data_IF_543600175697
#
_entry.id   IF_543600175697
#
_cell.length_a   1.000
_cell.length_b   1.000
_cell.length_c   1.000
_cell.angle_alpha   90.00
_cell.angle_beta   90.00
_cell.angle_gamma   90.00
#
_symmetry.space_group_name_H-M   'P 1'
#
loop_
_entity.id
_entity.type
_entity.pdbx_description
1 polymer ?
#
# COMPACT_ATOMS: atom_id res chain seq x y z
N UNK A 1 1.43 -13.92 26.02
CA UNK A 1 2.04 -12.71 26.73
C UNK A 1 3.63 -12.62 26.56
N UNK A 2 4.41 -14.17 26.80
CA UNK A 2 5.83 -14.14 26.81
C UNK A 2 6.39 -13.62 25.26
N UNK A 3 5.63 -13.86 24.04
CA UNK A 3 6.21 -13.61 22.93
C UNK A 3 6.01 -11.98 22.80
N UNK A 4 4.64 -11.10 23.08
CA UNK A 4 5.11 -10.02 22.82
C UNK A 4 6.04 -9.13 24.07
N UNK A 5 6.17 -9.56 25.13
CA UNK A 5 6.90 -8.51 26.19
C UNK A 5 8.43 -9.27 25.80
N UNK A 6 8.79 -10.88 24.64
CA UNK A 6 10.37 -10.69 24.38
C UNK A 6 10.43 -9.88 23.04
N UNK A 7 9.01 -9.23 22.11
CA UNK A 7 9.32 -8.31 21.01
C UNK A 7 9.29 -6.65 22.00
N UNK A 8 8.83 -6.16 23.00
CA UNK A 8 8.98 -5.24 23.38
C UNK A 8 10.22 -5.08 24.00
N UNK A 9 11.07 -6.29 24.65
CA UNK A 9 12.56 -6.22 25.31
C UNK A 9 13.77 -6.29 23.99
N UNK A 10 12.96 -6.57 22.67
CA UNK A 10 13.73 -6.75 21.58
C UNK A 10 13.64 -4.93 20.93
N UNK A 11 12.53 -4.19 20.64
CA UNK A 11 12.41 -3.10 20.21
C UNK A 11 13.05 -1.92 21.52
N UNK A 12 13.79 -2.37 22.51
CA UNK A 12 14.18 -1.77 23.52
C UNK A 12 15.81 -1.41 23.40
N UNK A 13 16.18 -2.87 23.27
CA UNK A 13 17.47 -3.25 23.40
C UNK A 13 17.79 -3.97 21.95
N UNK A 14 17.70 -4.33 21.15
CA UNK A 14 18.09 -4.69 19.99
C UNK A 14 18.75 -3.79 18.86
N UNK A 15 19.40 -4.65 18.13
CA UNK A 15 20.15 -3.60 16.82
C UNK A 15 18.84 -3.23 16.28
N UNK A 16 18.93 -2.32 15.31
CA UNK A 16 17.90 -0.94 14.18
C UNK A 16 17.34 -2.35 13.83
N UNK A 17 17.91 -2.98 12.84
CA UNK A 17 16.76 -4.07 12.08
C UNK A 17 16.13 -4.76 13.16
N UNK A 18 16.62 -5.57 14.18
CA UNK A 18 15.58 -6.07 14.87
C UNK A 18 14.92 -5.28 15.42
N UNK A 19 14.76 -3.91 16.08
CA UNK A 19 13.49 -3.50 16.36
C UNK A 19 12.66 -3.00 15.31
N UNK A 20 13.46 -3.04 13.91
CA UNK A 20 12.17 -2.24 12.88
C UNK A 20 11.29 -4.04 12.55
N UNK A 21 12.32 -5.27 12.66
CA UNK A 21 11.29 -6.39 12.33
C UNK A 21 10.67 -7.03 13.64
N UNK A 22 10.60 -6.59 15.05
CA UNK A 22 9.90 -6.85 16.47
C UNK A 22 8.71 -6.03 16.14
N UNK A 23 8.73 -4.85 15.54
CA UNK A 23 7.51 -3.50 15.15
C UNK A 23 6.62 -4.19 14.28
N UNK A 24 7.30 -4.88 13.39
CA UNK A 24 6.44 -5.60 12.15
C UNK A 24 6.09 -6.42 12.29
N UNK A 25 6.18 -7.40 13.34
CA UNK A 25 5.77 -8.39 13.84
C UNK A 25 4.14 -8.55 15.28
N UNK A 26 4.85 -7.03 16.10
CA UNK A 26 4.08 -6.73 16.67
C UNK A 26 2.66 -5.91 15.93
N UNK A 27 2.78 -5.38 14.99
CA UNK A 27 2.11 -4.77 14.14
C UNK A 27 1.09 -5.97 13.28
N UNK A 28 1.49 -6.98 12.85
CA UNK A 28 0.98 -8.36 12.96
C UNK A 28 -0.13 -8.57 13.42
N UNK A 29 0.43 -8.38 15.03
CA UNK A 29 -1.02 -8.76 15.93
C UNK A 29 -1.96 -7.82 16.29
N UNK A 30 -1.82 -6.66 15.78
CA UNK A 30 -2.90 -5.57 15.58
C UNK A 30 -2.16 -4.67 16.25
N UNK A 31 -0.52 -4.61 17.16
CA UNK A 31 -0.56 -3.86 18.20
C UNK A 31 0.90 -2.40 17.57
N UNK A 32 0.23 -1.33 17.85
CA UNK A 32 0.74 -0.20 16.76
C UNK A 32 1.45 0.60 17.74
N UNK A 33 1.52 0.74 18.88
CA UNK A 33 2.39 1.37 19.49
C UNK A 33 3.42 1.90 19.49
N UNK A 34 4.10 0.97 18.62
CA UNK A 34 5.26 0.93 18.20
C UNK A 34 5.94 1.45 16.81
N UNK A 35 5.30 1.64 16.27
CA UNK A 35 5.25 2.50 14.83
C UNK A 35 5.99 3.63 15.32
N UNK A 36 6.38 4.37 15.65
CA UNK A 36 7.28 5.65 15.61
C UNK A 36 9.01 4.79 15.04
N UNK A 37 8.53 3.84 15.39
CA UNK A 37 10.32 3.01 15.19
C UNK A 37 10.61 2.70 13.89
N UNK A 38 9.65 2.68 13.08
CA UNK A 38 9.53 2.49 11.74
C UNK A 38 10.01 3.50 11.31
N UNK A 39 8.75 4.65 11.45
CA UNK A 39 9.05 5.53 11.15
C UNK A 39 10.05 6.49 11.25
N UNK A 40 10.83 6.58 12.35
CA UNK A 40 12.28 7.12 12.64
C UNK A 40 13.24 6.72 11.96
N UNK A 41 13.29 5.34 11.56
CA UNK A 41 14.24 4.55 11.39
C UNK A 41 14.35 4.86 9.20
N UNK A 42 13.09 5.61 8.59
CA UNK A 42 13.09 6.45 7.47
C UNK A 42 14.25 7.55 7.09
N UNK A 43 14.74 7.78 8.33
CA UNK A 43 15.55 8.81 8.65
C UNK A 43 17.40 8.30 9.06
N UNK A 44 17.63 7.36 9.08
CA UNK A 44 18.58 6.69 9.33
C UNK A 44 19.71 6.95 8.86
N UNK A 45 20.48 7.02 8.81
CA UNK A 45 21.86 7.47 8.19
C UNK A 45 22.31 5.61 7.60
N UNK A 46 21.84 4.32 7.97
CA UNK A 46 22.06 3.25 6.96
C UNK A 46 21.01 3.24 6.49
N UNK A 47 21.30 2.84 5.16
CA UNK A 47 20.44 2.79 3.75
C UNK A 47 19.99 1.51 3.66
N UNK A 48 20.58 0.65 4.41
CA UNK A 48 19.49 -1.08 4.94
C UNK A 48 18.75 -0.62 6.07
N UNK A 49 18.49 0.66 7.10
CA UNK A 49 17.19 0.40 7.67
C UNK A 49 16.51 1.02 6.84
N UNK A 50 16.70 2.15 6.28
CA UNK A 50 16.00 3.01 5.66
C UNK A 50 14.90 1.97 4.64
N UNK A 51 15.46 1.01 3.90
CA UNK A 51 15.38 0.25 2.81
C UNK A 51 14.14 -0.86 3.94
N UNK A 52 14.54 -1.59 4.66
CA UNK A 52 13.52 -2.35 5.46
C UNK A 52 12.43 -1.33 6.34
N UNK A 53 12.87 0.01 6.63
CA UNK A 53 11.59 0.40 7.30
C UNK A 53 10.34 0.83 6.12
N UNK A 54 11.37 1.12 4.73
CA UNK A 54 10.10 1.86 3.67
C UNK A 54 8.98 -0.01 3.40
N UNK A 55 9.87 -0.78 3.58
CA UNK A 55 8.95 -2.08 2.90
C UNK A 55 8.23 -2.44 4.08
N UNK A 56 8.48 -3.03 5.82
CA UNK A 56 7.73 -3.01 6.76
C UNK A 56 6.84 -2.27 6.64
N UNK A 57 6.44 -0.80 6.92
CA UNK A 57 5.79 -0.20 6.86
C UNK A 57 4.35 -0.38 5.36
N UNK A 58 5.33 -0.36 4.10
CA UNK A 58 4.58 -0.66 3.03
C UNK A 58 3.95 -1.89 3.32
N UNK A 59 4.31 -3.16 3.98
CA UNK A 59 4.08 -4.48 4.05
C UNK A 59 3.08 -4.16 4.96
N UNK A 60 3.06 -2.68 6.13
CA UNK A 60 1.96 -2.82 6.84
C UNK A 60 0.55 -2.37 6.27
N UNK A 61 1.30 -1.15 5.32
CA UNK A 61 -0.12 -0.26 4.88
C UNK A 61 -0.14 0.78 5.70
N UNK A 62 0.97 1.46 5.98
CA UNK A 62 1.10 2.70 7.08
C UNK A 62 0.58 4.14 6.77
N UNK A 63 -0.36 4.17 6.52
CA UNK A 63 -1.00 5.71 5.25
C UNK A 63 -0.05 6.94 6.05
N UNK A 64 0.26 7.21 7.10
CA UNK A 64 1.56 8.24 7.67
C UNK A 64 2.48 8.36 7.51
N UNK A 65 3.07 6.93 6.83
CA UNK A 65 4.57 7.64 6.21
C UNK A 65 4.54 7.47 4.88
N UNK A 66 3.21 7.36 4.17
CA UNK A 66 2.97 7.34 2.65
C UNK A 66 3.85 8.71 2.09
N UNK A 67 3.46 9.67 2.43
CA UNK A 67 4.28 10.88 1.90
C UNK A 67 5.63 11.03 2.08
N UNK A 68 6.46 10.61 2.97
CA UNK A 68 7.59 10.35 3.31
C UNK A 68 8.29 9.62 2.26
N UNK A 69 7.93 8.13 2.45
CA UNK A 69 8.30 7.22 1.12
C UNK A 69 8.33 7.80 -0.09
N UNK A 70 6.96 8.69 -0.53
CA UNK A 70 7.38 9.39 -1.51
C UNK A 70 8.26 9.78 -1.77
N UNK A 71 8.89 10.98 -0.95
CA UNK A 71 9.88 11.73 -0.92
C UNK A 71 11.02 10.64 -1.30
N UNK A 72 11.37 9.78 -0.73
CA UNK A 72 12.33 9.15 -0.79
C UNK A 72 12.76 8.19 -2.43
N UNK A 73 11.78 8.26 -3.01
CA UNK A 73 12.32 7.55 -4.32
C UNK A 73 12.89 8.71 -5.05
N UNK A 74 13.11 9.92 -4.84
CA UNK A 74 13.67 10.89 -5.58
C UNK A 74 15.00 11.00 -4.67
N UNK A 75 14.72 11.12 -2.94
CA UNK A 75 16.22 11.14 -2.19
C UNK A 75 17.16 10.51 -1.78
N UNK A 76 16.38 9.17 -2.47
CA UNK A 76 17.61 8.00 -1.83
C UNK A 76 18.54 8.44 -3.22
N UNK A 77 19.70 7.72 -2.82
CA UNK A 77 20.80 7.49 -3.12
C UNK A 77 20.82 5.66 -3.89
N UNK A 78 20.74 4.96 -3.06
CA UNK A 78 20.79 3.51 -3.27
C UNK A 78 19.31 3.03 -4.42
N UNK A 79 19.83 2.47 -5.62
CA UNK A 79 18.54 2.41 -6.42
C UNK A 79 17.88 1.07 -5.81
N UNK A 80 17.95 0.23 -4.87
CA UNK A 80 17.26 -1.00 -3.76
C UNK A 80 16.28 -0.20 -3.24
N UNK A 81 16.75 1.47 -2.81
CA UNK A 81 15.58 2.23 -1.75
C UNK A 81 14.79 2.69 -2.42
N UNK A 82 15.20 3.28 -3.79
CA UNK A 82 14.72 3.86 -5.16
C UNK A 82 13.70 2.49 -4.91
N UNK A 83 13.26 1.43 -5.71
CA UNK A 83 12.87 0.43 -5.92
C UNK A 83 11.56 -0.06 -4.40
N UNK A 84 12.38 -0.23 -3.41
CA UNK A 84 11.64 0.05 -2.02
C UNK A 84 10.68 0.65 -1.78
N UNK A 85 10.75 2.19 -2.37
CA UNK A 85 10.11 3.20 -1.66
C UNK A 85 8.69 2.84 -3.09
N UNK A 86 8.68 2.65 -4.04
CA UNK A 86 8.38 2.54 -5.27
C UNK A 86 7.45 1.13 -5.01
N UNK A 87 7.76 0.12 -4.84
CA UNK A 87 7.50 -0.66 -4.02
C UNK A 87 6.35 -1.17 -2.76
N UNK A 88 6.98 -0.24 -2.01
CA UNK A 88 6.17 -0.13 -0.63
C UNK A 88 4.90 0.99 -0.89
N UNK A 89 5.21 2.02 -1.91
CA UNK A 89 3.36 2.61 -2.29
C UNK A 89 2.88 2.02 -2.98
N UNK A 90 3.40 0.62 -4.30
CA UNK A 90 2.74 0.05 -5.10
C UNK A 90 1.89 -1.11 -4.12
N UNK A 91 2.39 -1.46 -3.15
CA UNK A 91 1.52 -2.67 -2.20
C UNK A 91 1.03 -1.83 -0.88
N UNK A 92 0.90 -0.57 -0.35
CA UNK A 92 0.26 0.50 0.27
C UNK A 92 -1.13 0.74 -0.36
N UNK A 93 -1.12 0.75 -1.81
CA UNK A 93 -2.24 0.65 -2.69
C UNK A 93 -2.95 2.21 -2.69
N UNK A 94 -2.73 3.15 -1.53
CA UNK A 94 -3.23 3.84 -1.50
C UNK A 94 -3.42 4.97 -2.51
N UNK A 95 -4.48 5.69 -3.16
CA UNK A 95 -4.69 6.49 -4.05
C UNK A 95 -3.47 7.67 -4.11
N UNK A 96 -3.40 8.65 -2.85
CA UNK A 96 -2.54 9.28 -2.10
C UNK A 96 -0.70 8.96 -3.08
N UNK A 97 -0.73 7.88 -2.86
CA UNK A 97 0.63 7.27 -3.21
C UNK A 97 0.71 7.25 -4.87
N UNK A 98 -0.44 7.25 -5.61
CA UNK A 98 0.19 7.19 -6.96
C UNK A 98 0.62 8.54 -7.97
N UNK A 99 0.35 9.37 -7.27
CA UNK A 99 1.16 10.88 -8.25
C UNK A 99 2.59 10.26 -8.09
N UNK A 100 2.80 10.07 -7.12
CA UNK A 100 4.50 9.95 -6.50
C UNK A 100 5.38 8.75 -6.84
N UNK A 101 4.48 7.57 -8.01
CA UNK A 101 4.73 6.43 -8.92
C UNK A 101 5.20 7.05 -10.52
N UNK A 102 3.35 7.56 -10.84
CA UNK A 102 3.33 8.41 -11.77
C UNK A 102 4.92 9.37 -12.50
N UNK A 103 4.95 10.18 -11.08
CA UNK A 103 6.37 11.05 -11.04
C UNK A 103 8.11 9.82 -11.78
N UNK A 104 7.95 8.76 -11.54
CA UNK A 104 9.00 8.07 -11.98
C UNK A 104 9.00 7.11 -13.23
N UNK A 105 8.07 7.46 -13.86
CA UNK A 105 7.71 7.21 -15.33
C UNK A 105 8.61 7.56 -16.05
N UNK A 106 9.37 9.24 -15.76
CA UNK A 106 10.10 10.11 -16.50
C UNK A 106 11.42 10.10 -15.92
N UNK A 107 11.70 9.05 -14.86
CA UNK A 107 13.63 9.20 -14.40
C UNK A 107 14.22 8.60 -15.29
N UNK A 108 15.65 8.92 -14.95
CA UNK A 108 16.71 9.11 -15.98
C UNK A 108 17.02 7.39 -16.10
N UNK A 109 16.93 6.78 -14.63
CA UNK A 109 17.31 5.33 -14.75
C UNK A 109 16.14 4.38 -15.26
N UNK A 110 16.48 3.76 -16.34
CA UNK A 110 16.04 2.31 -17.34
C UNK A 110 15.12 1.48 -15.78
N UNK A 111 15.76 1.48 -14.94
CA UNK A 111 15.26 0.41 -14.00
C UNK A 111 13.97 0.55 -12.44
N UNK A 112 14.62 2.75 -12.83
CA UNK A 112 13.29 3.32 -12.21
C UNK A 112 11.89 3.26 -12.69
N UNK A 113 11.74 3.46 -14.10
CA UNK A 113 11.15 3.66 -15.35
C UNK A 113 10.26 2.07 -14.77
N UNK A 114 10.88 1.65 -15.20
CA UNK A 114 10.16 0.18 -15.03
C UNK A 114 9.49 -0.43 -13.90
N UNK A 115 9.81 -0.10 -12.75
CA UNK A 115 9.66 -0.27 -11.28
C UNK A 115 8.20 0.46 -11.42
N UNK A 116 8.52 1.64 -11.60
CA UNK A 116 7.20 2.37 -11.99
C UNK A 116 5.94 2.34 -12.93
N UNK A 117 6.29 1.26 -13.96
CA UNK A 117 5.15 0.79 -14.95
C UNK A 117 4.59 -0.11 -14.45
N UNK A 118 5.56 -1.36 -13.70
CA UNK A 118 5.08 -2.71 -12.94
C UNK A 118 4.71 -2.11 -11.51
N UNK A 119 4.84 -1.04 -11.21
CA UNK A 119 3.55 -0.29 -9.61
C UNK A 119 2.69 -0.71 -10.46
N UNK A 120 2.68 0.63 -11.49
CA UNK A 120 1.21 0.93 -12.20
C UNK A 120 0.34 0.18 -12.48
N UNK A 121 0.84 -0.92 -13.36
CA UNK A 121 0.06 -2.41 -13.82
C UNK A 121 -0.32 -3.00 -12.97
N UNK A 122 0.40 -3.51 -11.79
CA UNK A 122 0.13 -3.83 -10.46
C UNK A 122 -1.53 -3.61 -9.94
N UNK A 123 -1.11 -1.88 -9.94
CA UNK A 123 -2.63 -1.41 -9.07
C UNK A 123 -3.70 -1.46 -10.18
N UNK A 124 -3.23 -0.83 -11.13
CA UNK A 124 -4.48 -0.91 -12.16
C UNK A 124 -5.28 -1.89 -13.04
N UNK A 125 -4.12 -2.94 -13.70
CA UNK A 125 -4.27 -3.91 -14.79
C UNK A 125 -4.46 -3.61 -16.15
N UNK A 126 -5.21 -3.88 -16.57
CA UNK A 126 -5.22 -3.72 -18.12
C UNK A 126 -5.70 -2.33 -18.60
N UNK A 127 -6.34 -1.76 -17.70
CA UNK A 127 -6.84 -0.75 -18.00
C UNK A 127 -6.28 0.46 -18.05
N UNK A 128 -4.76 0.62 -17.53
CA UNK A 128 -3.68 1.25 -18.44
C UNK A 128 -2.41 0.67 -18.95
N UNK A 129 -2.60 -0.18 -19.30
CA UNK A 129 -1.40 -1.42 -20.18
C UNK A 129 -1.55 -0.54 -21.95
N UNK A 130 -2.58 0.00 -22.42
CA UNK A 130 -2.39 0.79 -23.24
C UNK A 130 -2.00 2.06 -23.60
N UNK A 131 -1.45 2.29 -22.16
CA UNK A 131 -0.72 3.86 -22.07
C UNK A 131 0.42 3.55 -21.62
N UNK A 132 1.25 2.71 -21.04
CA UNK A 132 2.25 2.07 -20.52
C UNK A 132 3.11 1.08 -21.36
N UNK A 133 2.34 0.02 -22.16
CA UNK A 133 3.21 -0.11 -23.48
C UNK A 133 4.07 0.31 -24.76
N UNK A 134 3.55 2.21 -24.49
CA UNK A 134 4.12 2.78 -25.48
C UNK A 134 5.70 2.68 -25.66
N UNK A 135 6.02 3.24 -24.19
CA UNK A 135 7.65 2.90 -23.83
C UNK A 135 8.40 1.61 -23.93
N UNK A 136 7.92 0.52 -24.10
CA UNK A 136 8.65 -0.87 -23.81
C UNK A 136 8.37 -0.87 -25.90
N UNK A 137 7.62 -1.43 -26.78
CA UNK A 137 7.34 -1.24 -28.06
C UNK A 137 8.83 -0.41 -29.29
N UNK A 138 9.29 0.34 -28.44
CA UNK A 138 9.71 1.57 -29.17
C UNK A 138 11.38 1.90 -28.48
N UNK A 139 12.33 0.27 -28.38
CA UNK A 139 13.93 0.73 -28.05
C UNK A 139 14.34 1.64 -28.96
N UNK A 140 14.36 2.64 -28.65
CA UNK A 140 14.78 3.38 -29.53
C UNK A 140 16.25 3.50 -29.28
N UNK A 141 17.17 4.13 -29.94
CA UNK A 141 18.70 4.39 -29.32
C UNK A 141 18.80 5.88 -29.00
N UNK A 142 17.77 6.69 -29.57
CA UNK A 142 17.47 7.90 -29.56
C UNK A 142 17.06 8.48 -28.12
N UNK A 143 17.53 8.94 -27.11
CA UNK A 143 17.51 9.38 -25.94
C UNK A 143 16.23 10.54 -26.12
N UNK A 144 16.15 11.22 -26.88
CA UNK A 144 15.04 12.41 -26.92
C UNK A 144 13.80 12.28 -27.01
N UNK A 145 14.03 11.00 -28.40
CA UNK A 145 12.46 10.25 -28.61
C UNK A 145 11.59 9.22 -26.91
N UNK A 146 12.84 8.77 -27.01
CA UNK A 146 12.59 8.05 -25.59
C UNK A 146 11.84 8.55 -24.48
N UNK A 147 12.32 9.86 -23.92
CA UNK A 147 11.91 10.95 -23.25
C UNK A 147 10.38 11.25 -23.48
N UNK A 148 10.35 11.85 -24.44
CA UNK A 148 8.96 12.13 -25.11
C UNK A 148 7.94 11.58 -25.38
N UNK A 149 8.13 9.85 -25.27
CA UNK A 149 7.04 8.79 -24.78
C UNK A 149 7.00 9.16 -23.74
N UNK A 150 8.00 8.43 -23.08
CA UNK A 150 7.69 8.35 -21.37
C UNK A 150 7.12 9.59 -20.60
N UNK A 151 6.93 11.07 -21.38
CA UNK A 151 6.65 11.85 -20.41
C UNK A 151 5.33 12.48 -21.15
N UNK A 152 4.92 11.48 -22.36
CA UNK A 152 3.32 11.37 -23.02
C UNK A 152 2.77 10.10 -22.74
N UNK A 153 3.43 9.23 -22.01
CA UNK A 153 3.12 8.38 -20.53
C UNK A 153 2.78 8.77 -19.26
N UNK A 154 3.44 9.59 -19.26
CA UNK A 154 2.74 10.07 -17.12
C UNK A 154 1.81 10.96 -17.59
N UNK A 155 1.85 11.64 -18.58
CA UNK A 155 0.57 12.70 -18.53
C UNK A 155 -0.39 12.34 -19.08
N UNK A 156 -0.60 11.08 -19.82
CA UNK A 156 -1.70 10.20 -20.04
C UNK A 156 -2.11 9.03 -18.50
N UNK A 157 -1.33 8.85 -18.46
CA UNK A 157 -1.53 8.17 -17.16
C UNK A 157 -1.98 9.63 -16.01
N UNK A 158 -1.84 10.24 -15.87
CA UNK A 158 -2.12 11.25 -14.83
C UNK A 158 -3.13 11.80 -15.15
N UNK A 159 -3.94 12.17 -16.33
CA UNK A 159 -5.19 12.18 -17.23
C UNK A 159 -5.86 11.36 -16.71
N UNK A 160 -6.09 10.38 -17.01
CA UNK A 160 -6.88 8.97 -16.22
C UNK A 160 -6.65 9.40 -15.17
N UNK A 161 -5.73 8.83 -14.68
CA UNK A 161 -5.61 8.87 -13.17
C UNK A 161 -6.85 10.10 -12.39
N UNK A 162 -6.66 10.55 -12.74
CA UNK A 162 -7.68 12.33 -12.32
C UNK A 162 -8.94 12.44 -12.76
N UNK A 163 -8.98 11.57 -13.90
CA UNK A 163 -10.66 11.26 -14.15
C UNK A 163 -11.29 9.94 -13.62
N UNK A 164 -10.34 9.03 -12.85
CA UNK A 164 -10.80 7.89 -12.28
C UNK A 164 -10.80 7.72 -10.71
N UNK A 165 -10.06 8.76 -10.17
CA UNK A 165 -9.71 9.10 -8.96
C UNK A 165 -10.92 8.53 -8.14
N UNK A 166 -11.93 8.75 -8.17
CA UNK A 166 -13.50 8.86 -7.09
C UNK A 166 -13.88 7.21 -7.35
N UNK A 167 -13.35 6.45 -8.14
CA UNK A 167 -13.16 5.33 -8.14
C UNK A 167 -12.47 4.15 -6.91
N UNK A 168 -11.65 5.01 -6.86
CA UNK A 168 -10.21 4.20 -5.52
C UNK A 168 -10.56 5.21 -4.65
N UNK A 169 -11.59 6.37 -4.51
CA UNK A 169 -11.30 6.69 -3.08
C UNK A 169 -12.61 5.97 -2.38
N UNK A 170 -13.37 5.32 -3.11
CA UNK A 170 -14.23 4.06 -2.17
C UNK A 170 -13.63 2.64 -1.66
N UNK A 171 -11.86 2.57 -2.16
CA UNK A 171 -11.44 1.72 -1.48
C UNK A 171 -10.28 2.19 -0.59
N UNK A 172 -10.74 2.47 0.86
CA UNK A 172 -9.84 3.14 1.63
C UNK A 172 -8.79 2.89 2.52
N UNK A 173 -8.90 1.18 1.96
CA UNK A 173 -7.89 0.71 3.10
C UNK A 173 -7.19 -0.21 2.30
N UNK A 174 -5.98 -0.50 2.55
CA UNK A 174 -4.99 -1.41 2.41
C UNK A 174 -3.92 -2.32 3.57
N UNK A 175 -4.52 -3.61 4.04
CA UNK A 175 -4.02 -4.09 4.99
C UNK A 175 -3.19 -4.99 4.26
N UNK A 176 -1.82 -5.11 4.68
CA UNK A 176 -0.49 -6.20 3.85
C UNK A 176 -0.85 -6.06 2.32
N UNK A 177 -1.18 -4.91 2.50
CA UNK A 177 -1.35 -4.50 0.71
C UNK A 177 -2.41 -5.07 -0.06
N UNK A 178 -3.43 -5.36 0.50
CA UNK A 178 -4.48 -5.89 -0.04
C UNK A 178 -5.71 -4.68 -0.07
N UNK A 179 -5.74 -4.42 -0.67
CA UNK A 179 -7.47 -3.97 -1.07
C UNK A 179 -8.67 -4.38 -0.03
N UNK A 180 -7.97 -3.40 0.80
CA UNK A 180 -9.91 -3.81 1.93
C UNK A 180 -10.55 -3.03 2.15
N UNK A 181 -11.78 -3.30 1.42
CA UNK A 181 -13.20 -2.71 2.03
C UNK A 181 -13.76 -3.07 3.19
N UNK A 182 -15.14 -2.65 3.38
CA UNK A 182 -15.67 -3.51 5.02
C UNK A 182 -16.22 -4.97 4.74
N UNK A 183 -16.16 -5.46 3.85
CA UNK A 183 -16.58 -6.67 3.26
C UNK A 183 -15.26 -7.54 3.92
N UNK A 184 -14.29 -7.39 3.05
CA UNK A 184 -13.04 -8.18 3.41
C UNK A 184 -12.41 -8.35 4.72
N UNK A 185 -12.52 -7.21 5.16
CA UNK A 185 -12.16 -6.81 6.55
C UNK A 185 -13.38 -7.94 7.55
N UNK A 186 -14.22 -8.01 7.39
CA UNK A 186 -15.73 -8.40 8.19
C UNK A 186 -15.41 -10.02 8.32
N UNK A 187 -14.82 -10.22 6.82
CA UNK A 187 -14.75 -11.85 6.59
C UNK A 187 -13.34 -12.41 7.61
N UNK A 188 -12.30 -11.32 7.39
CA UNK A 188 -10.92 -11.89 8.26
C UNK A 188 -11.78 -12.10 9.85
N UNK A 189 -12.50 -11.05 10.41
CA UNK A 189 -13.03 -10.92 11.28
C UNK A 189 -14.31 -12.22 11.91
N UNK A 190 -14.29 -12.47 10.80
CA UNK A 190 -14.85 -14.52 10.82
C UNK A 190 -14.38 -15.68 10.89
N UNK A 191 -13.00 -15.67 9.99
CA UNK A 191 -12.14 -16.24 9.43
C UNK A 191 -11.04 -16.52 10.80
N UNK A 192 -10.94 -15.30 11.43
CA UNK A 192 -9.44 -14.94 12.65
C UNK A 192 -9.79 -14.53 13.90
N UNK A 193 -10.88 -14.95 14.51
CA UNK A 193 -11.88 -14.50 15.76
C UNK A 193 -10.55 -13.93 16.89
N UNK A 194 -9.58 -14.27 16.79
CA UNK A 194 -7.97 -14.32 17.81
C UNK A 194 -7.30 -13.00 17.11
N UNK A 195 -7.80 -12.22 16.18
CA UNK A 195 -7.19 -10.70 15.90
C UNK A 195 -8.39 -9.70 15.28
N UNK A 196 -9.63 -10.54 15.53
CA UNK A 196 -11.08 -9.15 15.35
C UNK A 196 -10.83 -7.93 15.85
N UNK A 197 -9.88 -7.23 17.21
CA UNK A 197 -9.48 -6.37 17.39
C UNK A 197 -8.86 -5.69 16.81
N UNK A 198 -7.98 -5.41 15.53
CA UNK A 198 -7.07 -5.21 14.69
C UNK A 198 -8.43 -4.85 13.57
N UNK A 199 -9.16 -5.67 13.05
CA UNK A 199 -10.02 -5.89 12.24
C UNK A 199 -11.17 -4.97 12.47
N UNK A 200 -11.67 -5.21 13.59
CA UNK A 200 -12.79 -4.66 14.19
C UNK A 200 -12.16 -2.93 13.92
N UNK A 201 -11.37 -2.10 14.54
CA UNK A 201 -10.87 -0.74 14.16
C UNK A 201 -10.20 -0.23 13.28
N UNK A 202 -10.44 -0.98 11.57
CA UNK A 202 -10.10 -0.96 10.16
C UNK A 202 -11.64 -0.71 10.04
N UNK A 203 -12.47 -2.19 10.23
CA UNK A 203 -13.85 -1.92 10.06
C UNK A 203 -14.67 -0.64 10.52
N UNK A 204 -14.44 0.09 11.55
CA UNK A 204 -14.83 1.21 12.09
C UNK A 204 -14.50 2.33 11.50
N UNK A 205 -12.96 2.67 10.97
CA UNK A 205 -12.38 3.04 10.37
C UNK A 205 -13.19 3.52 8.91
N UNK A 206 -13.39 2.12 8.63
CA UNK A 206 -14.00 2.20 6.98
C UNK A 206 -15.27 2.79 6.60
N UNK A 207 -16.40 2.61 7.77
CA UNK A 207 -17.22 2.26 7.76
C UNK A 207 -17.83 3.37 8.34
N UNK A 208 -17.11 3.85 9.73
CA UNK A 208 -17.86 5.21 10.04
C UNK A 208 -18.59 4.56 11.09
N UNK A 209 -19.04 3.23 11.50
CA UNK A 209 -19.74 2.60 12.47
C UNK A 209 -18.73 2.13 13.44
N UNK A 210 -19.15 2.17 14.95
CA UNK A 210 -18.39 1.30 16.02
C UNK A 210 -19.25 0.07 16.09
N UNK A 211 -18.52 -1.30 16.02
CA UNK A 211 -18.52 -2.59 16.44
C UNK A 211 -18.24 -3.17 17.46
N UNK A 212 -18.96 -3.38 18.40
CA UNK A 212 -18.87 -3.82 19.53
C UNK A 212 -19.61 -5.24 19.75
N UNK A 213 -19.00 -6.00 20.49
CA UNK A 213 -20.07 -6.84 21.27
C UNK A 213 -19.44 -8.63 20.87
N UNK A 214 -20.28 -9.12 20.52
CA UNK A 214 -19.98 -10.62 20.33
C UNK A 214 -19.94 -10.94 18.85
N UNK A 215 -19.15 -11.79 18.57
CA UNK A 215 -19.24 -12.38 16.92
C UNK A 215 -20.64 -11.92 16.47
N UNK A 216 -21.81 -12.93 16.93
CA UNK A 216 -23.28 -12.39 16.62
C UNK A 216 -23.47 -11.24 16.50
N UNK A 217 -22.96 -10.38 17.18
CA UNK A 217 -23.78 -8.63 17.73
C UNK A 217 -22.91 -7.56 16.55
N UNK A 218 -22.02 -8.47 16.45
CA UNK A 218 -21.13 -7.59 15.18
C UNK A 218 -21.62 -8.53 13.60
N UNK A 219 -21.83 -9.40 13.58
CA UNK A 219 -22.68 -10.00 12.37
C UNK A 219 -23.73 -9.10 12.41
N UNK A 220 -25.17 -9.29 13.07
CA UNK A 220 -25.72 -8.29 12.87
C UNK A 220 -25.89 -6.75 12.69
N UNK A 221 -24.45 -5.67 13.41
CA UNK A 221 -24.36 -4.27 12.95
C UNK A 221 -23.96 -4.19 11.82
N UNK A 222 -23.04 -5.38 11.21
CA UNK A 222 -22.62 -5.78 9.53
C UNK A 222 -23.56 -5.74 8.81
N UNK A 223 -24.54 -6.63 8.96
CA UNK A 223 -25.96 -6.74 8.21
C UNK A 223 -26.75 -5.66 8.08
N UNK A 224 -27.21 -4.60 9.21
CA UNK A 224 -27.64 -3.31 8.64
C UNK A 224 -27.12 -2.80 8.27
N UNK A 225 -25.27 -2.15 8.69
CA UNK A 225 -24.91 -1.17 7.94
C UNK A 225 -24.57 -1.19 6.48
N UNK A 226 -24.40 -2.61 5.89
CA UNK A 226 -23.95 -3.20 4.61
C UNK A 226 -25.90 -2.99 3.85
N UNK A 227 -26.87 -3.37 4.36
CA UNK A 227 -28.13 -3.06 3.93
C UNK A 227 -28.44 -1.01 3.47
N UNK A 228 -27.94 -0.57 4.32
CA UNK A 228 -27.94 0.80 4.16
C UNK A 228 -27.25 1.96 3.54
N UNK A 229 -26.02 1.22 3.22
CA UNK A 229 -25.16 1.37 1.76
C UNK A 229 -24.51 0.97 1.04
N UNK A 230 -25.49 -0.62 0.28
CA UNK A 230 -25.33 -0.80 -0.73
C UNK A 230 -25.13 -0.18 -2.07
N UNK A 231 -26.03 1.10 -1.91
CA UNK A 231 -26.27 1.73 -3.36
C UNK A 231 -24.09 2.39 -3.31
N UNK A 232 -23.70 2.62 -2.17
CA UNK A 232 -21.81 3.33 -2.37
C UNK A 232 -21.32 2.10 -1.85
N UNK A 233 -21.43 1.08 -1.79
CA UNK A 233 -20.58 -0.46 -1.82
C UNK A 233 -20.21 -0.89 -3.17
N UNK A 234 -19.06 -0.67 -3.54
CA UNK A 234 -18.57 -1.23 -4.67
C UNK A 234 -17.92 -2.43 -3.91
N UNK A 235 -18.09 -3.49 -4.71
CA UNK A 235 -16.84 -4.77 -4.40
C UNK A 235 -15.56 -4.11 -4.80
N UNK A 236 -14.58 -4.55 -3.72
CA UNK A 236 -13.16 -3.98 -4.38
C UNK A 236 -12.60 -5.17 -5.35
N UNK A 237 -12.51 -4.47 -6.58
CA UNK A 237 -11.52 -5.19 -7.56
C UNK A 237 -9.96 -5.12 -7.62
N UNK A 238 -9.75 -6.21 -6.90
CA UNK A 238 -8.28 -6.34 -6.92
C UNK A 238 -7.58 -6.44 -7.96
N UNK A 239 -6.53 -6.28 -8.27
CA UNK A 239 -6.03 -6.66 -9.62
C UNK A 239 -4.67 -7.80 -9.03
N UNK A 240 -4.18 -8.73 -9.57
CA UNK A 240 -2.72 -9.88 -9.18
C UNK A 240 -2.73 -10.21 -10.59
N UNK A 241 -1.07 -9.74 -10.74
CA UNK A 241 -0.49 -9.86 -12.47
C UNK A 241 -1.67 -9.32 -13.07
N UNK A 242 -2.03 -8.25 -13.39
CA UNK A 242 -2.82 -7.92 -14.40
C UNK A 242 -4.27 -8.33 -14.43
N UNK A 243 -4.55 -9.46 -13.43
CA UNK A 243 -5.91 -10.28 -13.79
C UNK A 243 -6.73 -9.69 -12.10
N UNK A 244 -8.22 -9.37 -12.66
CA UNK A 244 -9.11 -9.36 -11.83
C UNK A 244 -9.25 -10.58 -10.96
N UNK A 245 -8.79 -10.00 -9.58
CA UNK A 245 -9.16 -11.06 -8.65
C UNK A 245 -10.54 -10.76 -8.43
N UNK A 246 -11.47 -11.73 -8.16
CA UNK A 246 -13.13 -11.17 -7.51
C UNK A 246 -13.20 -11.98 -6.46
N UNK A 247 -13.48 -11.51 -5.29
CA UNK A 247 -13.74 -12.32 -3.80
C UNK A 247 -15.05 -12.08 -4.14
N UNK A 248 -15.52 -13.66 -4.06
CA UNK A 248 -16.99 -14.01 -4.03
C UNK A 248 -17.50 -13.78 -2.71
#
# INVERSE_FOLDING_TARGET
MERIESLLNTIKNGEPREKLSAVFELAKEGIFDKMNVLISALENKDWEVRGDAMYYLGRIGWLPALERIGKMIIEERMYDNKNNAIYSLQIMGFPEGVPHIIQQLTDDNFNIRDDARTALYRLFGDRIAHLIDRGEEQFEEDEAKRKEIYTQDAIDISVWWSNNEDRYQVGKSYFFGELINPKVIFDKILEEPDLSDAYLYQLEDLTGQKFEGSIKDILNQWSTWLSKNQDSFIDGEKYFNGNRVVYF
#
